data_IF_656517829514
#
_entry.id   IF_656517829514
#
_cell.length_a   1.000
_cell.length_b   1.000
_cell.length_c   1.000
_cell.angle_alpha   90.00
_cell.angle_beta   90.00
_cell.angle_gamma   90.00
#
_symmetry.space_group_name_H-M   'P 1'
#
loop_
_entity.id
_entity.type
_entity.pdbx_description
1 polymer ?
#
# COMPACT_ATOMS: atom_id res chain seq x y z
N UNK A 1 2.81 -0.40 -17.22
CA UNK A 1 3.44 0.31 -16.86
C UNK A 1 4.61 0.37 -16.07
N UNK A 2 6.05 -0.45 -16.71
CA UNK A 2 6.79 -0.93 -16.40
C UNK A 2 7.66 -0.79 -15.34
N UNK A 3 7.34 -1.38 -14.26
CA UNK A 3 7.92 -1.16 -12.61
C UNK A 3 8.34 -2.42 -12.52
N UNK A 4 9.48 -2.71 -11.77
CA UNK A 4 10.13 -3.24 -11.26
C UNK A 4 9.62 -3.71 -9.92
N UNK A 5 9.47 -4.65 -9.13
CA UNK A 5 9.11 -4.62 -7.75
C UNK A 5 10.64 -5.01 -7.13
N UNK A 6 10.71 -3.94 -6.31
CA UNK A 6 11.52 -3.91 -5.38
C UNK A 6 11.14 -4.94 -3.79
N UNK A 7 10.12 -4.86 -3.59
CA UNK A 7 9.22 -5.24 -2.51
C UNK A 7 8.28 -5.15 -2.22
N UNK A 8 7.68 -6.13 -0.94
CA UNK A 8 6.19 -6.03 -0.42
C UNK A 8 6.07 -5.68 0.86
N UNK A 9 5.26 -4.95 1.49
CA UNK A 9 5.48 -4.91 2.63
C UNK A 9 3.51 -5.33 3.05
N UNK A 10 3.05 -5.97 3.88
CA UNK A 10 2.21 -6.63 4.79
C UNK A 10 1.65 -5.96 6.14
N UNK A 11 0.80 -6.09 6.52
CA UNK A 11 0.65 -5.59 7.85
C UNK A 11 -0.71 -6.19 8.59
N UNK A 12 -0.55 -7.52 8.82
CA UNK A 12 -1.56 -8.17 9.65
C UNK A 12 -2.59 -7.22 10.41
N UNK A 13 -2.11 -6.91 11.44
CA UNK A 13 -2.55 -6.43 12.30
C UNK A 13 -1.98 -4.88 12.75
N UNK A 14 -2.66 -3.87 13.43
CA UNK A 14 -2.26 -2.80 14.09
C UNK A 14 -0.69 -2.86 15.09
N UNK A 15 0.11 -2.01 14.63
CA UNK A 15 1.78 -2.01 14.74
C UNK A 15 2.47 -3.53 14.73
N UNK A 16 1.82 -4.38 13.67
CA UNK A 16 2.87 -5.59 13.05
C UNK A 16 2.66 -5.32 11.30
N UNK A 17 3.66 -5.13 11.27
CA UNK A 17 3.80 -5.13 9.52
C UNK A 17 5.36 -5.65 8.80
N UNK A 18 5.61 -6.09 8.08
CA UNK A 18 6.82 -6.92 7.51
C UNK A 18 6.43 -6.17 6.10
N UNK A 19 8.23 -6.21 6.03
CA UNK A 19 9.36 -6.08 4.73
C UNK A 19 9.42 -7.51 4.14
N UNK A 20 9.32 -7.71 2.92
CA UNK A 20 9.67 -9.15 1.83
C UNK A 20 10.49 -8.14 0.57
N UNK A 21 11.85 -7.68 0.81
CA UNK A 21 12.57 -7.44 -0.36
C UNK A 21 12.85 -8.58 -1.51
N UNK A 22 12.67 -8.01 -2.53
CA UNK A 22 12.64 -9.16 -3.63
C UNK A 22 13.79 -8.18 -4.73
N UNK A 23 14.39 -7.07 -4.97
CA UNK A 23 14.97 -6.36 -6.17
C UNK A 23 15.70 -5.62 -5.58
N UNK A 24 16.31 -5.25 -4.19
CA UNK A 24 16.92 -4.20 -3.96
C UNK A 24 18.60 -4.59 -4.46
N UNK A 25 19.48 -3.66 -4.88
CA UNK A 25 20.62 -3.69 -5.54
C UNK A 25 21.56 -2.49 -5.11
N UNK A 26 22.97 -2.97 -4.81
CA UNK A 26 24.12 -1.89 -3.90
C UNK A 26 24.61 -3.02 -2.78
N UNK A 27 25.34 -2.16 -2.37
CA UNK A 27 26.21 -2.34 -1.04
C UNK A 27 25.77 -2.85 0.13
N UNK A 28 25.85 -3.95 0.71
CA UNK A 28 25.53 -4.28 2.24
C UNK A 28 24.18 -5.20 1.95
N UNK A 29 24.14 -5.71 0.69
CA UNK A 29 22.95 -7.08 0.77
C UNK A 29 22.72 -7.31 1.74
N UNK A 30 21.48 -7.67 2.60
CA UNK A 30 20.48 -8.60 2.95
C UNK A 30 20.54 -9.58 1.94
N UNK A 31 20.21 -10.79 2.60
CA UNK A 31 19.93 -11.93 1.65
C UNK A 31 18.64 -12.14 1.20
N UNK A 32 17.65 -11.79 0.31
CA UNK A 32 16.66 -11.41 -0.34
C UNK A 32 15.76 -13.08 -1.43
N UNK A 33 15.22 -13.00 -1.02
CA UNK A 33 14.66 -14.47 -1.32
C UNK A 33 13.61 -14.22 -2.97
N UNK A 34 14.01 -15.19 -3.78
CA UNK A 34 13.86 -14.90 -5.10
C UNK A 34 12.49 -14.50 -5.47
N UNK A 35 12.24 -13.61 -6.32
CA UNK A 35 10.71 -13.07 -6.60
C UNK A 35 9.93 -13.93 -6.82
N UNK A 36 10.24 -14.79 -7.84
CA UNK A 36 9.13 -16.34 -7.91
C UNK A 36 8.82 -16.98 -7.02
N UNK A 37 9.81 -17.03 -5.79
CA UNK A 37 9.13 -17.56 -4.52
C UNK A 37 8.23 -16.94 -3.91
N UNK A 38 8.30 -15.61 -3.70
CA UNK A 38 7.68 -14.70 -2.90
C UNK A 38 6.01 -14.45 -3.89
N UNK A 39 5.95 -14.52 -4.88
CA UNK A 39 5.27 -14.20 -5.73
C UNK A 39 4.68 -15.78 -5.14
N UNK A 40 4.98 -16.95 -5.76
CA UNK A 40 4.03 -18.49 -5.83
C UNK A 40 3.82 -18.65 -4.13
N UNK A 41 4.32 -17.82 -3.27
CA UNK A 41 3.95 -17.98 -1.84
C UNK A 41 2.47 -16.63 -1.30
N UNK A 42 2.48 -15.46 -1.84
CA UNK A 42 1.74 -14.42 -1.51
C UNK A 42 0.29 -15.04 -2.66
N UNK A 43 0.84 -15.41 -3.45
CA UNK A 43 -0.52 -15.79 -4.51
C UNK A 43 -1.69 -15.69 -4.14
N UNK A 44 -1.38 -17.33 -3.67
CA UNK A 44 -2.78 -17.81 -2.46
C UNK A 44 -3.41 -16.92 -1.97
N UNK A 45 -3.09 -16.15 -0.72
CA UNK A 45 -3.96 -15.26 -0.06
C UNK A 45 -4.04 -14.20 -0.42
N UNK A 46 -3.51 -13.65 -1.50
CA UNK A 46 -3.83 -12.54 -2.39
C UNK A 46 -5.39 -12.64 -3.57
N UNK A 47 -5.28 -14.11 -3.81
CA UNK A 47 -6.35 -14.47 -4.94
C UNK A 47 -7.86 -15.14 -4.69
N UNK A 48 -7.47 -15.52 -2.73
CA UNK A 48 -8.48 -16.10 -2.04
C UNK A 48 -9.72 -14.79 -1.75
N UNK A 49 -10.54 -14.71 -1.90
CA UNK A 49 -11.67 -13.84 -1.66
C UNK A 49 -11.93 -13.44 0.13
N UNK A 50 -11.92 -14.52 0.64
CA UNK A 50 -12.36 -14.74 1.65
C UNK A 50 -11.30 -13.58 2.70
N UNK A 51 -10.15 -13.48 2.91
CA UNK A 51 -9.35 -12.54 3.30
C UNK A 51 -9.23 -11.10 3.19
N UNK A 52 -9.59 -10.15 3.98
CA UNK A 52 -9.95 -8.81 3.22
C UNK A 52 -8.87 -7.94 3.19
N UNK A 53 -8.92 -7.18 1.70
CA UNK A 53 -7.60 -7.01 1.61
C UNK A 53 -7.59 -5.26 1.98
N UNK A 54 -6.87 -4.54 2.66
CA UNK A 54 -6.81 -2.70 2.48
C UNK A 54 -5.69 -2.30 2.08
N UNK A 55 -5.51 -1.09 1.30
CA UNK A 55 -4.84 -0.42 0.55
C UNK A 55 -4.46 1.48 0.43
N UNK A 56 -3.84 1.85 0.13
CA UNK A 56 -4.08 3.38 -0.04
C UNK A 56 -3.58 3.40 -1.79
N UNK A 57 -4.66 3.89 -2.35
CA UNK A 57 -4.45 3.98 -3.86
C UNK A 57 -4.24 2.37 -4.36
N UNK A 58 -4.96 1.23 -3.81
CA UNK A 58 -4.82 -0.36 -3.85
C UNK A 58 -4.92 -0.35 -5.94
N UNK A 59 -5.04 0.38 -6.65
CA UNK A 59 -5.36 0.02 -7.95
C UNK A 59 -3.62 0.39 -8.32
N UNK A 60 -2.93 0.90 -8.31
CA UNK A 60 -1.79 0.91 -8.19
C UNK A 60 -1.56 -0.81 -8.05
N UNK A 61 -1.35 -0.90 -6.93
CA UNK A 61 -0.40 -2.44 -6.34
C UNK A 61 -1.48 -3.29 -7.23
N UNK A 62 -2.16 -3.27 -7.27
CA UNK A 62 -3.15 -4.09 -8.02
C UNK A 62 -2.49 -4.53 -9.81
N UNK A 63 -1.82 -2.91 -10.38
CA UNK A 63 -1.87 -3.34 -11.41
C UNK A 63 -0.11 -3.81 -11.92
N UNK A 64 0.77 -3.27 -10.37
CA UNK A 64 1.85 -4.11 -10.35
C UNK A 64 1.65 -5.64 -10.05
N UNK A 65 1.06 -6.07 -8.93
CA UNK A 65 0.84 -7.49 -9.04
C UNK A 65 0.46 -8.41 -10.50
N UNK A 66 -0.33 -7.57 -10.90
CA UNK A 66 -0.47 -8.49 -12.07
C UNK A 66 0.02 -8.39 -13.30
N UNK A 67 1.35 -7.30 -13.06
CA UNK A 67 2.25 -7.66 -14.04
C UNK A 67 3.36 -9.10 -14.02
N UNK A 68 3.12 -9.64 -12.41
CA UNK A 68 3.64 -10.67 -11.94
C UNK A 68 2.58 -12.01 -12.25
N UNK A 69 1.58 -11.82 -12.70
CA UNK A 69 0.32 -13.02 -12.76
C UNK A 69 -0.56 -12.88 -11.25
N UNK A 70 -0.40 -12.16 -10.57
CA UNK A 70 -1.01 -12.22 -9.07
C UNK A 70 -2.64 -11.69 -9.91
N UNK A 71 -3.55 -12.02 -9.13
CA UNK A 71 -4.91 -11.50 -9.17
C UNK A 71 -5.53 -10.95 -7.92
N UNK A 72 -5.51 -9.83 -7.07
CA UNK A 72 -5.68 -9.49 -6.12
C UNK A 72 -7.12 -9.43 -5.80
N UNK A 73 -7.61 -10.64 -5.04
CA UNK A 73 -9.04 -10.35 -4.96
C UNK A 73 -9.58 -9.34 -3.26
N UNK A 74 -11.10 -9.20 -3.33
CA UNK A 74 -11.28 -9.13 -2.01
C UNK A 74 -10.99 -7.35 -1.64
N UNK A 75 -10.44 -7.08 -2.10
CA UNK A 75 -10.04 -5.04 -1.80
C UNK A 75 -11.20 -4.69 -1.29
N UNK A 76 -11.74 -4.51 -0.14
CA UNK A 76 -12.61 -3.91 0.60
C UNK A 76 -12.16 -3.05 1.02
N UNK A 77 -10.97 -1.93 0.80
CA UNK A 77 -11.15 -1.07 1.53
C UNK A 77 -9.91 0.02 0.59
N UNK A 78 -10.05 1.31 0.21
CA UNK A 78 -9.10 2.03 -0.13
C UNK A 78 -9.25 3.25 0.38
N UNK A 79 -8.05 3.63 1.26
CA UNK A 79 -7.80 4.93 2.15
C UNK A 79 -8.18 6.02 1.52
N UNK A 80 -7.75 5.97 -0.07
CA UNK A 80 -7.59 7.23 -0.95
C UNK A 80 -8.62 7.29 -1.03
N UNK A 81 -9.66 6.26 -1.51
CA UNK A 81 -10.84 6.63 -2.08
C UNK A 81 -11.97 7.24 -0.81
N UNK A 82 -12.05 6.37 0.27
CA UNK A 82 -12.40 7.02 1.35
C UNK A 82 -12.20 8.34 1.67
N UNK A 83 -10.63 9.19 1.95
CA UNK A 83 -10.40 10.18 1.70
C UNK A 83 -11.03 11.07 0.62
N UNK A 84 -11.47 10.99 -0.83
CA UNK A 84 -11.91 11.62 -1.70
C UNK A 84 -13.54 11.75 -1.56
N UNK A 85 -14.03 10.72 -1.08
CA UNK A 85 -15.62 10.84 -0.43
C UNK A 85 -15.60 11.86 0.71
N UNK A 86 -15.13 11.40 1.51
CA UNK A 86 -15.12 12.55 2.47
C UNK A 86 -14.19 13.46 2.32
N UNK A 87 -14.41 14.01 0.97
CA UNK A 87 -13.62 15.53 0.84
C UNK A 87 -12.42 16.40 1.59
N UNK A 88 -11.78 15.16 2.02
CA UNK A 88 -10.21 15.44 2.17
C UNK A 88 -9.45 16.68 1.74
N UNK A 89 -8.70 17.48 2.14
CA UNK A 89 -7.69 18.23 1.50
C UNK A 89 -6.72 17.63 0.66
N UNK A 90 -6.43 16.66 1.06
CA UNK A 90 -4.83 15.77 0.53
C UNK A 90 -5.41 14.35 0.60
N UNK A 91 -5.22 13.60 -0.60
CA UNK A 91 -5.53 12.23 -0.56
C UNK A 91 -4.20 11.28 -0.10
N UNK A 92 -3.15 12.04 0.06
CA UNK A 92 -2.14 11.26 0.04
C UNK A 92 -1.45 10.69 1.82
N UNK A 93 -1.03 9.60 1.23
CA UNK A 93 -0.96 8.81 2.72
C UNK A 93 -0.73 9.68 3.93
N UNK A 94 0.64 9.84 3.33
CA UNK A 94 1.27 11.24 5.01
C UNK A 94 0.23 12.30 5.35
N UNK A 95 0.15 12.83 4.47
CA UNK A 95 -0.91 13.81 5.07
C UNK A 95 -2.38 13.28 5.67
N UNK A 96 -2.65 12.43 4.72
CA UNK A 96 -3.76 11.61 6.17
C UNK A 96 -3.56 11.38 7.03
N UNK A 97 -2.08 10.76 7.41
CA UNK A 97 -1.77 10.27 8.77
C UNK A 97 -1.64 11.81 9.27
N UNK A 98 -0.98 12.44 9.43
CA UNK A 98 -1.08 13.54 10.16
C UNK A 98 -2.40 14.23 10.35
N UNK A 99 -3.42 14.49 9.28
CA UNK A 99 -4.12 15.08 9.85
C UNK A 99 -5.40 14.38 10.62
N UNK A 100 -5.12 13.21 10.38
CA UNK A 100 -6.02 12.36 10.98
C UNK A 100 -5.66 11.57 12.33
N UNK A 101 -4.58 11.04 12.40
CA UNK A 101 -3.79 10.36 13.14
C UNK A 101 -2.93 11.09 14.44
N UNK A 102 -2.73 12.51 13.68
CA UNK A 102 -1.23 13.44 14.29
C UNK A 102 0.02 12.75 13.91
N UNK A 103 -0.09 11.74 13.22
CA UNK A 103 1.58 11.09 12.28
C UNK A 103 1.81 11.32 11.72
N UNK A 104 3.10 11.83 11.96
CA UNK A 104 4.27 12.61 11.27
C UNK A 104 4.92 11.02 10.60
N UNK A 105 4.42 10.76 9.19
CA UNK A 105 5.36 10.06 8.48
C UNK A 105 6.40 10.44 7.61
N UNK A 106 7.42 9.39 7.68
CA UNK A 106 8.80 9.58 6.50
C UNK A 106 8.01 10.08 5.14
N UNK A 107 8.36 11.05 4.90
CA UNK A 107 8.06 11.57 3.27
C UNK A 107 8.99 10.36 2.35
N UNK A 108 8.42 9.88 1.14
CA UNK A 108 9.57 9.27 0.30
C UNK A 108 10.73 10.03 -0.14
N UNK A 109 10.43 10.77 -0.65
CA UNK A 109 11.94 11.89 -0.89
C UNK A 109 13.07 11.91 0.59
N UNK A 110 12.47 11.09 1.67
CA UNK A 110 13.97 11.31 2.40
C UNK A 110 14.99 10.11 2.58
N UNK A 111 14.03 9.17 1.25
CA UNK A 111 14.41 7.99 0.76
C UNK A 111 15.31 8.05 -0.32
N UNK A 112 14.68 8.59 -0.98
CA UNK A 112 15.12 8.28 -2.67
C UNK A 112 15.81 10.08 -2.90
N UNK A 113 14.96 10.61 -2.22
CA UNK A 113 15.81 12.06 -2.65
C UNK A 113 14.76 13.02 -3.87
N UNK A 114 15.18 13.85 -4.21
CA UNK A 114 14.50 14.72 -5.17
C UNK A 114 14.54 15.31 -6.66
N UNK A 115 13.90 15.67 -7.58
CA UNK A 115 14.43 16.06 -8.67
C UNK A 115 15.09 15.20 -9.12
N UNK A 116 16.78 15.94 -10.29
CA UNK A 116 17.77 15.68 -10.92
C UNK A 116 18.66 14.20 -9.67
N UNK A 117 18.52 14.13 -8.76
CA UNK A 117 19.34 13.52 -7.63
C UNK A 117 18.27 12.60 -7.61
N UNK A 118 17.18 12.04 -7.56
CA UNK A 118 16.24 11.48 -7.12
C UNK A 118 16.95 9.58 -7.62
N UNK A 119 17.13 8.96 -6.59
CA UNK A 119 17.45 7.45 -6.87
C UNK A 119 16.25 6.55 -6.67
N UNK A 120 17.08 5.19 -7.57
CA UNK A 120 15.63 3.98 -7.75
C UNK A 120 15.46 3.32 -6.10
N UNK A 121 14.03 3.17 -5.58
CA UNK A 121 13.99 2.41 -4.72
C UNK A 121 14.79 0.84 -4.32
N UNK A 122 15.08 0.31 -5.51
CA UNK A 122 16.16 -0.61 -5.44
C UNK A 122 17.60 -0.28 -5.01
N UNK A 123 18.15 0.96 -5.04
CA UNK A 123 19.52 1.09 -4.21
C UNK A 123 18.98 2.19 -2.90
N UNK A 124 17.98 1.91 -2.08
CA UNK A 124 17.68 1.81 -0.83
C UNK A 124 18.14 0.96 -0.04
N UNK A 125 18.65 1.26 1.20
CA UNK A 125 19.22 0.52 2.08
C UNK A 125 17.70 -0.60 2.49
N UNK A 126 18.04 -1.85 2.33
CA UNK A 126 16.74 -2.60 2.90
C UNK A 126 16.04 -2.06 4.45
N UNK A 127 16.81 -1.80 5.00
CA UNK A 127 15.97 -1.53 6.26
C UNK A 127 15.27 -0.24 6.39
N UNK A 128 16.05 0.44 5.90
CA UNK A 128 15.03 2.21 5.89
C UNK A 128 14.10 2.19 4.54
N UNK A 129 14.02 1.20 3.24
CA UNK A 129 13.03 0.77 3.24
C UNK A 129 11.93 0.00 3.65
N UNK A 130 12.59 -0.97 4.50
CA UNK A 130 11.35 -1.82 5.61
C UNK A 130 10.90 -0.90 6.07
N UNK A 131 11.63 0.21 7.14
CA UNK A 131 10.73 0.86 8.29
C UNK A 131 9.59 2.04 7.25
N UNK A 132 9.83 2.37 5.99
CA UNK A 132 9.10 2.90 5.43
C UNK A 132 7.98 2.65 4.74
N UNK A 133 8.31 1.02 4.17
CA UNK A 133 7.25 0.56 4.04
C UNK A 133 6.16 -0.11 4.72
N UNK A 134 6.60 -0.58 5.81
CA UNK A 134 5.76 -1.28 6.96
C UNK A 134 5.10 -0.30 7.65
N UNK A 135 5.45 1.04 8.14
CA UNK A 135 4.77 2.28 8.35
C UNK A 135 3.48 2.90 6.81
N UNK A 136 3.92 2.77 5.93
CA UNK A 136 2.72 2.73 4.94
C UNK A 136 1.53 2.08 5.42
N UNK A 137 2.22 0.42 5.33
CA UNK A 137 0.97 -0.77 5.47
C UNK A 137 0.17 -0.83 6.94
N UNK A 138 0.79 -0.33 8.12
CA UNK A 138 0.06 -0.08 9.04
C UNK A 138 -1.12 1.30 9.10
N UNK A 139 -0.13 2.42 8.72
CA UNK A 139 -0.45 3.17 8.97
C UNK A 139 -2.10 3.37 7.97
N UNK A 140 -1.67 2.69 7.11
CA UNK A 140 -2.80 2.48 5.95
C UNK A 140 -4.35 1.40 6.66
N UNK A 141 -3.92 0.59 7.40
CA UNK A 141 -4.84 -0.16 8.33
C UNK A 141 -5.58 0.73 8.81
N UNK A 142 -4.65 1.26 9.94
CA UNK A 142 -5.23 2.31 11.31
C UNK A 142 -5.99 3.40 10.68
N UNK A 143 -5.76 3.92 9.26
CA UNK A 143 -6.55 4.84 8.74
C UNK A 143 -8.13 4.79 8.33
N UNK A 144 -7.97 3.15 7.70
CA UNK A 144 -8.99 2.75 7.55
C UNK A 144 -10.49 2.17 8.52
N UNK A 145 -9.83 2.11 9.37
CA UNK A 145 -10.75 1.67 10.43
C UNK A 145 -11.24 2.95 11.08
N UNK A 146 -10.69 4.46 11.13
CA UNK A 146 -10.81 5.82 11.48
C UNK A 146 -11.99 6.26 10.09
N UNK A 147 -12.01 6.01 8.80
CA UNK A 147 -12.41 6.85 7.88
C UNK A 147 -13.30 6.07 7.66
N UNK A 148 -13.59 4.41 7.91
CA UNK A 148 -15.13 3.90 7.89
C UNK A 148 -15.77 4.65 8.78
N UNK A 149 -15.38 4.39 9.92
CA UNK A 149 -16.54 5.60 11.03
C UNK A 149 -17.03 6.97 10.24
N UNK A 150 -16.32 7.20 10.20
CA UNK A 150 -16.62 8.82 9.41
C UNK A 150 -17.32 8.34 7.76
N UNK A 151 -16.89 7.63 6.99
CA UNK A 151 -17.86 7.20 6.22
C UNK A 151 -19.51 6.69 6.18
N UNK A 152 -19.38 6.05 7.30
CA UNK A 152 -20.57 5.55 8.26
C UNK A 152 -21.95 6.80 8.77
N UNK A 153 -20.50 8.07 9.60
CA UNK A 153 -21.24 8.77 10.19
C UNK A 153 -21.91 10.28 9.34
N UNK A 154 -21.39 10.02 7.78
CA UNK A 154 -22.18 11.05 6.78
C UNK A 154 -22.51 10.31 5.88
N UNK A 155 -23.10 8.89 6.27
CA UNK A 155 -23.85 8.07 5.23
C UNK A 155 -23.34 7.92 3.73
N UNK A 156 -22.32 8.04 3.37
CA UNK A 156 -21.39 7.61 2.41
C UNK A 156 -21.04 6.45 2.54
N UNK A 157 -21.21 5.35 3.70
CA UNK A 157 -20.67 3.95 3.46
C UNK A 157 -21.59 2.92 2.16
N UNK A 158 -22.47 3.51 1.47
CA UNK A 158 -23.21 2.57 0.72
C UNK A 158 -22.49 3.08 -0.78
N UNK A 159 -22.49 4.20 -0.92
CA UNK A 159 -21.45 4.82 -2.14
C UNK A 159 -20.06 4.22 -2.18
N UNK A 160 -19.53 4.39 -0.79
CA UNK A 160 -17.82 3.95 -1.02
C UNK A 160 -17.81 1.89 -1.29
N UNK A 161 -18.56 1.24 -0.43
CA UNK A 161 -18.42 -0.11 -0.76
C UNK A 161 -19.15 -0.63 -1.65
N UNK A 162 -20.73 -0.05 -2.20
CA UNK A 162 -21.76 -1.27 -3.52
C UNK A 162 -21.17 -0.46 -4.77
N UNK A 163 -20.31 0.81 -4.86
CA UNK A 163 -20.45 1.91 -6.15
C UNK A 163 -18.51 1.59 -6.61
N UNK A 164 -18.05 2.35 -5.57
CA UNK A 164 -16.87 3.07 -5.53
C UNK A 164 -15.50 1.99 -5.58
N UNK A 165 -15.72 1.24 -4.29
CA UNK A 165 -15.05 -0.23 -4.46
C UNK A 165 -15.00 -1.23 -5.47
N UNK A 166 -15.93 -1.60 -5.97
CA UNK A 166 -16.29 -1.97 -6.63
C UNK A 166 -15.73 -1.75 -8.42
N UNK A 167 -15.42 -0.91 -8.23
CA UNK A 167 -14.72 0.11 -9.35
C UNK A 167 -13.51 -0.20 -9.91
N UNK A 168 -12.86 0.00 -8.70
CA UNK A 168 -11.25 -0.09 -8.05
C UNK A 168 -10.74 -0.87 -9.63
N UNK A 169 -11.08 -2.80 -9.13
CA UNK A 169 -10.32 -3.44 -10.02
C UNK A 169 -10.88 -3.41 -11.51
N UNK A 170 -12.02 -2.93 -12.10
CA UNK A 170 -12.43 -2.12 -13.36
C UNK A 170 -11.44 -1.47 -13.99
N UNK A 171 -10.40 -0.52 -13.18
CA UNK A 171 -9.70 0.86 -13.59
C UNK A 171 -8.33 0.50 -13.98
N UNK A 172 -7.89 -1.01 -14.04
CA UNK A 172 -6.42 -1.96 -13.79
C UNK A 172 -6.38 -1.64 -15.83
#
# INVERSE_FOLDING_TARGET
MSAEMVGISLSPAPGEAYYIPVGHVGWGQVEQLPLKQVIDRLKPPLEDATPAKLAHNGKYDMTVLAEYGVTVNNLTFDTMVAAYLLSEKSLGLKALAFSKLGIEMTPITALIGSGAKQISMSLVEVNRAADYSCADADITGQLAELLKAELHQQGLWQLFSEVEMPLVPVLL
#
